data_IF_849834425391
#
_entry.id   IF_849834425391
#
_cell.length_a   1.000
_cell.length_b   1.000
_cell.length_c   1.000
_cell.angle_alpha   90.00
_cell.angle_beta   90.00
_cell.angle_gamma   90.00
#
_symmetry.space_group_name_H-M   'P 1'
#
loop_
_entity.id
_entity.type
_entity.pdbx_description
1 polymer ?
#
# COMPACT_ATOMS: atom_id res chain seq x y z
N UNK A 1 76.87 9.96 -47.98
CA UNK A 1 76.03 10.13 -48.99
C UNK A 1 74.72 9.06 -48.48
N UNK A 2 73.55 9.07 -48.15
CA UNK A 2 72.54 8.36 -48.83
C UNK A 2 71.69 8.97 -47.43
N UNK A 3 70.53 9.81 -47.74
CA UNK A 3 69.71 10.27 -46.86
C UNK A 3 68.36 9.56 -47.17
N UNK A 4 67.74 8.62 -45.79
CA UNK A 4 66.41 8.23 -46.72
C UNK A 4 65.43 8.95 -45.11
N UNK A 5 65.03 9.87 -45.02
CA UNK A 5 63.62 10.75 -44.32
C UNK A 5 62.44 9.39 -44.26
N UNK A 6 61.56 9.98 -43.77
CA UNK A 6 60.00 9.18 -43.58
C UNK A 6 60.15 8.22 -42.33
N UNK A 7 59.30 8.51 -41.42
CA UNK A 7 58.27 9.03 -40.91
C UNK A 7 57.33 8.58 -39.87
N UNK A 8 57.11 10.04 -38.59
CA UNK A 8 56.46 9.58 -37.77
C UNK A 8 55.55 8.59 -37.70
N UNK A 9 54.53 8.05 -36.77
CA UNK A 9 53.25 7.96 -36.64
C UNK A 9 53.30 7.28 -35.19
N UNK A 10 52.33 8.20 -34.23
CA UNK A 10 52.36 7.26 -32.41
C UNK A 10 50.58 6.85 -32.49
N UNK A 11 50.58 5.59 -32.51
CA UNK A 11 49.37 4.94 -32.74
C UNK A 11 49.27 4.31 -31.27
N UNK A 12 48.65 4.95 -30.39
CA UNK A 12 47.56 4.99 -28.99
C UNK A 12 45.99 4.44 -29.28
N UNK A 13 46.37 2.82 -29.58
CA UNK A 13 44.80 2.72 -29.74
C UNK A 13 43.87 2.93 -27.86
N UNK A 14 43.29 3.62 -27.76
CA UNK A 14 42.53 3.85 -27.16
C UNK A 14 41.17 2.99 -27.29
N UNK A 15 40.71 2.09 -26.30
CA UNK A 15 39.78 1.33 -26.74
C UNK A 15 38.51 2.04 -26.17
N UNK A 16 37.43 2.63 -26.82
CA UNK A 16 36.15 2.84 -26.41
C UNK A 16 35.56 1.47 -25.29
N UNK A 17 35.00 1.69 -24.57
CA UNK A 17 34.09 1.35 -24.08
C UNK A 17 33.27 1.97 -24.14
N UNK A 18 32.15 1.17 -24.63
CA UNK A 18 30.98 1.80 -25.10
C UNK A 18 29.89 0.81 -23.95
N UNK A 19 30.40 1.31 -22.89
CA UNK A 19 29.47 0.74 -21.47
C UNK A 19 27.51 1.32 -22.12
N UNK A 20 26.95 0.98 -22.35
CA UNK A 20 25.51 0.40 -22.32
C UNK A 20 25.00 0.19 -21.24
N UNK A 21 24.87 1.25 -20.46
CA UNK A 21 24.12 1.63 -18.94
C UNK A 21 22.95 1.57 -19.56
N UNK A 22 22.32 0.45 -19.10
CA UNK A 22 20.84 0.36 -18.87
C UNK A 22 20.27 0.91 -17.94
N UNK A 23 19.56 2.19 -18.23
CA UNK A 23 18.89 2.65 -17.12
C UNK A 23 17.79 1.84 -16.72
N UNK A 24 17.56 1.70 -15.59
CA UNK A 24 16.11 0.89 -14.84
C UNK A 24 14.97 1.85 -15.90
N UNK A 25 14.68 1.67 -16.40
CA UNK A 25 12.89 2.20 -17.06
C UNK A 25 12.61 1.80 -15.43
N UNK A 26 12.49 3.23 -14.78
CA UNK A 26 11.05 3.06 -13.82
C UNK A 26 10.07 3.11 -14.12
N UNK A 27 9.40 1.77 -14.47
CA UNK A 27 8.14 1.75 -14.82
C UNK A 27 7.18 2.27 -13.60
N UNK A 28 6.16 3.21 -13.54
CA UNK A 28 5.63 4.46 -12.93
C UNK A 28 5.01 3.12 -11.45
N UNK A 29 5.48 3.11 -10.58
CA UNK A 29 4.38 2.59 -9.34
C UNK A 29 3.05 3.11 -8.82
N UNK A 30 2.26 2.15 -9.53
CA UNK A 30 0.90 2.46 -9.99
C UNK A 30 0.10 2.86 -8.03
N UNK A 31 -0.39 3.89 -8.21
CA UNK A 31 -1.12 4.79 -7.22
C UNK A 31 -2.32 3.65 -6.56
N UNK A 32 -1.86 2.92 -5.39
CA UNK A 32 -3.49 2.17 -5.31
C UNK A 32 -4.59 2.56 -4.67
N UNK A 33 -4.46 4.00 -4.23
CA UNK A 33 -5.59 4.84 -4.28
C UNK A 33 -6.43 4.78 -5.16
N UNK A 34 -5.83 4.59 -6.07
CA UNK A 34 -7.09 5.35 -7.89
C UNK A 34 -8.13 3.73 -7.38
N UNK A 35 -7.56 2.31 -6.59
CA UNK A 35 -8.33 1.06 -6.98
C UNK A 35 -8.69 0.21 -5.72
N UNK A 36 -7.96 0.11 -4.75
CA UNK A 36 -7.73 -0.26 -3.84
C UNK A 36 -8.87 0.29 -2.74
N UNK A 37 -9.66 -1.17 -1.73
CA UNK A 37 -10.43 -0.43 -0.99
C UNK A 37 -10.06 -1.84 0.26
N UNK A 38 -10.65 -0.95 1.12
CA UNK A 38 -10.86 -2.06 2.40
C UNK A 38 -12.17 -2.43 2.25
N UNK A 39 -12.15 -3.98 1.57
CA UNK A 39 -13.50 -4.68 2.30
C UNK A 39 -14.18 -5.56 3.00
N UNK A 40 -15.05 -5.45 3.75
CA UNK A 40 -15.12 -6.42 5.10
C UNK A 40 -16.93 -6.40 5.32
N UNK A 41 -17.48 -6.88 6.28
CA UNK A 41 -18.54 -8.08 6.88
C UNK A 41 -19.54 -6.38 7.03
N UNK A 42 -18.44 -5.33 7.56
CA UNK A 42 -19.33 -4.11 8.15
C UNK A 42 -19.97 -3.67 6.52
N UNK A 43 -19.74 -4.23 5.15
CA UNK A 43 -19.89 -3.61 3.95
C UNK A 43 -20.18 -4.65 3.11
N UNK A 44 -20.81 -5.96 3.54
CA UNK A 44 -21.09 -6.98 2.82
C UNK A 44 -20.42 -7.20 2.03
N UNK A 45 -18.71 -7.04 2.21
CA UNK A 45 -18.28 -6.79 1.04
C UNK A 45 -18.17 -6.02 -0.12
N UNK A 46 -18.73 -5.44 -0.36
CA UNK A 46 -18.76 -4.14 -1.36
C UNK A 46 -17.46 -3.69 -1.42
N UNK A 47 -17.24 -2.93 -2.32
CA UNK A 47 -16.22 -1.86 -2.55
C UNK A 47 -16.63 -0.59 -2.84
N UNK A 48 -17.14 0.03 -1.52
CA UNK A 48 -17.76 1.60 -1.56
C UNK A 48 -16.76 2.29 -1.22
N UNK A 49 -16.97 3.81 -2.31
CA UNK A 49 -15.91 5.02 -2.06
C UNK A 49 -15.87 5.45 -0.83
N UNK A 50 -16.35 5.07 0.26
CA UNK A 50 -16.31 5.34 1.56
C UNK A 50 -15.00 4.93 2.45
N UNK A 51 -14.82 3.84 2.16
CA UNK A 51 -13.98 2.98 2.55
C UNK A 51 -12.11 2.70 1.46
N UNK A 52 -12.43 3.73 0.40
CA UNK A 52 -11.15 3.38 -1.07
C UNK A 52 -10.13 4.32 0.44
N UNK A 53 -8.77 3.35 0.12
CA UNK A 53 -8.05 3.99 0.76
C UNK A 53 -7.44 5.33 -0.13
N UNK A 54 -6.33 5.87 0.94
CA UNK A 54 -6.03 6.94 1.08
C UNK A 54 -4.42 7.06 0.62
N UNK A 55 -3.59 7.38 -0.21
CA UNK A 55 -1.78 7.53 0.29
C UNK A 55 -1.93 8.23 1.46
N UNK A 56 -0.89 7.98 2.39
CA UNK A 56 -0.08 8.47 3.66
C UNK A 56 1.13 9.06 3.05
N UNK A 57 2.08 7.88 2.39
CA UNK A 57 3.05 8.59 2.53
C UNK A 57 3.93 6.91 1.54
N UNK A 58 4.57 7.34 0.33
CA UNK A 58 5.53 6.12 -0.42
C UNK A 58 4.44 5.12 -0.58
N UNK A 59 4.41 3.76 -0.35
CA UNK A 59 3.81 2.82 -0.47
C UNK A 59 3.08 2.80 1.01
N UNK A 60 2.63 3.64 1.59
CA UNK A 60 1.90 3.36 2.72
C UNK A 60 -0.13 3.98 2.06
N UNK A 61 -0.58 3.05 2.32
CA UNK A 61 -2.39 3.70 2.10
C UNK A 61 -2.56 3.11 3.75
N UNK A 62 -4.27 4.03 3.91
CA UNK A 62 -4.80 4.40 4.80
C UNK A 62 -6.24 4.27 4.69
N UNK A 63 -6.95 3.68 5.41
CA UNK A 63 -8.97 4.22 5.30
C UNK A 63 -9.19 3.97 6.81
N UNK A 64 -10.29 4.55 7.18
CA UNK A 64 -10.81 5.05 8.36
C UNK A 64 -12.26 4.12 7.98
N UNK A 65 -12.59 3.38 9.25
CA UNK A 65 -14.19 2.50 9.88
C UNK A 65 -14.31 2.89 11.14
N UNK A 66 -15.46 3.19 10.90
CA UNK A 66 -16.55 3.40 12.37
C UNK A 66 -16.98 1.56 12.35
N UNK A 67 -16.20 1.57 13.58
CA UNK A 67 -16.81 -0.16 14.12
C UNK A 67 -17.67 -0.09 15.20
N UNK A 68 -18.58 -1.46 15.66
CA UNK A 68 -19.40 -1.56 17.05
C UNK A 68 -18.55 -2.74 17.69
N UNK A 69 -18.04 -2.28 18.81
CA UNK A 69 -17.81 -3.02 19.63
C UNK A 69 -18.88 -4.41 20.24
N UNK A 70 -19.65 -5.69 19.93
CA UNK A 70 -20.47 -6.32 19.80
C UNK A 70 -19.76 -7.39 20.09
N UNK A 71 -18.20 -7.73 20.38
CA UNK A 71 -18.15 -8.71 20.65
C UNK A 71 -18.01 -9.61 19.43
N UNK A 72 -18.19 -9.39 17.88
CA UNK A 72 -18.24 -10.44 17.17
C UNK A 72 -17.00 -9.89 16.00
N UNK A 73 -15.89 -10.68 15.68
CA UNK A 73 -14.53 -9.99 14.85
C UNK A 73 -15.50 -9.83 13.50
N UNK A 74 -14.56 -8.45 12.78
CA UNK A 74 -14.89 -7.70 11.83
C UNK A 74 -14.54 -8.82 10.49
N UNK A 75 -14.73 -9.56 9.74
CA UNK A 75 -13.58 -9.87 8.48
C UNK A 75 -13.63 -8.80 7.86
N UNK A 76 -12.10 -8.86 7.38
CA UNK A 76 -11.80 -7.46 6.32
C UNK A 76 -10.55 -8.24 5.03
N UNK A 77 -10.62 -7.75 4.07
CA UNK A 77 -9.34 -7.54 3.20
C UNK A 77 -9.43 -6.41 2.62
N UNK A 78 -7.85 -6.11 2.01
CA UNK A 78 -7.73 -4.90 0.49
C UNK A 78 -8.01 -5.28 -0.22
N UNK A 79 -8.75 -5.32 -1.23
CA UNK A 79 -8.88 -5.74 -2.35
C UNK A 79 -9.78 -4.29 -3.43
N UNK A 80 -9.49 -4.58 -4.77
CA UNK A 80 -9.76 -3.84 -5.77
C UNK A 80 -11.42 -4.62 -5.96
N UNK A 81 -11.89 -3.83 -6.97
CA UNK A 81 -13.49 -4.23 -7.10
C UNK A 81 -13.44 -5.42 -7.53
N UNK A 82 -12.99 -5.94 -8.67
CA UNK A 82 -12.94 -7.15 -8.85
C UNK A 82 -12.22 -8.28 -8.51
N UNK A 83 -11.83 -8.35 -7.20
CA UNK A 83 -10.79 -9.09 -6.69
C UNK A 83 -9.75 -9.89 -7.37
N UNK A 84 -9.23 -8.82 -8.14
CA UNK A 84 -8.34 -9.15 -9.00
C UNK A 84 -7.01 -10.04 -8.11
N UNK A 85 -5.80 -10.82 -9.04
CA UNK A 85 -4.63 -11.72 -8.73
C UNK A 85 -3.69 -10.42 -7.99
N UNK A 86 -3.53 -10.29 -7.20
CA UNK A 86 -2.28 -9.24 -7.21
C UNK A 86 -2.59 -7.91 -6.77
N UNK A 87 -4.15 -7.76 -6.32
CA UNK A 87 -4.90 -6.33 -5.87
C UNK A 87 -5.86 -7.41 -4.37
N UNK A 88 -5.49 -8.59 -4.04
CA UNK A 88 -6.64 -9.05 -3.50
C UNK A 88 -6.00 -9.56 -2.14
N UNK A 89 -5.92 -8.81 -1.22
CA UNK A 89 -4.59 -8.96 -0.02
C UNK A 89 -5.56 -9.58 1.29
N UNK A 90 -5.54 -10.81 1.49
CA UNK A 90 -5.68 -11.56 2.83
C UNK A 90 -4.54 -11.68 3.81
N UNK A 91 -4.51 -12.74 4.66
CA UNK A 91 -3.71 -13.47 5.97
C UNK A 91 -2.32 -13.96 5.00
N UNK A 92 -1.57 -14.00 5.12
CA UNK A 92 -0.01 -14.85 4.90
C UNK A 92 -0.50 -16.52 5.05
N UNK A 93 -0.47 -16.22 6.64
CA UNK A 93 -0.72 -16.90 7.15
C UNK A 93 -1.59 -17.24 8.19
N UNK A 94 -2.44 -18.68 8.15
CA UNK A 94 -3.50 -18.23 9.16
C UNK A 94 -3.07 -18.51 10.68
N UNK A 95 -2.42 -18.74 11.14
CA UNK A 95 -2.18 -19.34 12.56
C UNK A 95 -1.22 -17.55 13.47
N UNK A 96 -0.42 -16.84 12.16
CA UNK A 96 -0.07 -15.94 12.78
C UNK A 96 -0.48 -14.34 12.13
N UNK A 97 -1.11 -14.30 11.07
CA UNK A 97 -1.60 -12.99 10.61
C UNK A 97 -3.04 -13.38 10.26
N UNK A 98 -3.78 -14.14 10.71
CA UNK A 98 -5.66 -14.18 9.95
C UNK A 98 -6.26 -12.60 11.23
N UNK A 99 -5.20 -12.98 12.97
CA UNK A 99 -6.12 -12.10 13.95
C UNK A 99 -5.36 -10.85 13.98
N UNK A 100 -5.86 -9.71 13.53
CA UNK A 100 -4.91 -8.51 13.47
C UNK A 100 -5.48 -7.53 15.07
N UNK A 101 -4.23 -7.31 15.75
CA UNK A 101 -4.74 -6.35 16.93
C UNK A 101 -4.09 -5.19 16.84
N UNK A 102 -4.53 -4.27 17.60
CA UNK A 102 -4.12 -2.84 17.33
C UNK A 102 -2.72 -2.76 18.07
N UNK A 103 -1.80 -2.25 16.83
CA UNK A 103 -0.76 -1.70 16.88
C UNK A 103 0.23 -3.15 16.17
N UNK A 104 -0.17 -4.11 16.13
CA UNK A 104 0.45 -4.95 15.55
C UNK A 104 0.75 -5.44 14.10
N UNK A 105 1.88 -5.57 13.66
CA UNK A 105 1.90 -5.26 12.04
C UNK A 105 1.45 -7.25 11.47
N UNK A 106 1.35 -7.40 11.14
CA UNK A 106 1.10 -8.71 10.32
C UNK A 106 1.31 -8.92 8.54
N UNK A 107 1.84 -10.20 8.23
CA UNK A 107 1.53 -9.89 7.21
C UNK A 107 0.49 -10.61 5.94
N UNK A 108 0.37 -9.90 4.72
CA UNK A 108 -0.60 -10.35 3.78
C UNK A 108 -0.05 -11.03 2.32
N UNK A 109 -1.06 -11.35 1.69
CA UNK A 109 -0.78 -12.11 0.08
C UNK A 109 -1.62 -11.97 -0.26
N UNK A 110 -1.17 -11.08 -1.56
CA UNK A 110 -2.47 -10.34 -2.56
C UNK A 110 -2.67 -10.72 -3.42
N UNK A 111 -2.96 -12.54 -3.53
CA UNK A 111 -3.06 -13.66 -4.63
C UNK A 111 -4.57 -14.31 -3.45
N UNK A 112 -4.72 -13.81 -2.42
CA UNK A 112 -5.69 -13.99 -1.45
C UNK A 112 -7.23 -14.58 -2.01
N UNK A 113 -7.74 -15.51 -1.86
CA UNK A 113 -9.31 -15.94 -2.51
C UNK A 113 -9.71 -15.67 -0.80
N UNK A 114 -9.82 -16.60 0.01
CA UNK A 114 -10.78 -16.73 0.94
C UNK A 114 -10.02 -16.39 2.37
N UNK A 115 -8.95 -16.14 2.18
CA UNK A 115 -7.92 -15.60 3.57
C UNK A 115 -8.06 -14.11 3.91
N UNK A 116 -9.33 -13.94 4.74
CA UNK A 116 -10.02 -13.01 5.61
C UNK A 116 -9.59 -12.82 6.84
N UNK A 117 -8.92 -11.27 6.88
CA UNK A 117 -8.47 -10.94 8.38
C UNK A 117 -9.45 -10.75 9.36
N UNK A 118 -9.54 -10.73 10.85
CA UNK A 118 -10.29 -10.58 11.39
C UNK A 118 -9.68 -9.58 12.45
N UNK A 119 -10.77 -8.49 13.18
CA UNK A 119 -10.36 -7.98 13.92
C UNK A 119 -11.80 -7.80 14.86
N UNK A 120 -11.28 -8.20 16.12
CA UNK A 120 -12.17 -7.65 17.39
C UNK A 120 -12.53 -6.10 17.96
N UNK A 121 -13.24 -4.90 17.72
CA UNK A 121 -12.68 -3.66 18.30
C UNK A 121 -13.08 -4.23 20.13
N UNK A 122 -12.64 -3.43 21.10
CA UNK A 122 -12.91 -3.61 22.12
C UNK A 122 -13.50 -2.58 22.64
N UNK A 123 -13.91 -1.49 21.52
CA UNK A 123 -14.42 -0.34 21.69
C UNK A 123 -15.05 0.13 20.71
N UNK A 124 -16.14 0.74 20.53
CA UNK A 124 -16.94 1.33 19.58
C UNK A 124 -16.47 2.34 19.53
N UNK A 125 -16.06 2.77 18.11
CA UNK A 125 -15.13 4.22 17.41
C UNK A 125 -14.60 3.95 16.13
N UNK A 126 -13.92 4.85 15.45
CA UNK A 126 -13.32 4.82 14.37
C UNK A 126 -11.86 4.20 14.74
N UNK A 127 -11.42 3.80 12.99
CA UNK A 127 -10.21 2.41 13.16
C UNK A 127 -9.44 3.06 12.09
N UNK A 128 -8.55 3.08 12.26
CA UNK A 128 -7.52 3.44 10.92
C UNK A 128 -7.08 2.03 10.64
N UNK A 129 -6.86 1.66 9.25
CA UNK A 129 -6.52 0.78 9.13
C UNK A 129 -5.35 0.71 7.70
N UNK A 130 -4.74 0.24 8.05
CA UNK A 130 -3.24 0.51 6.96
C UNK A 130 -2.44 -0.74 6.35
N UNK A 131 -2.13 -0.18 5.20
CA UNK A 131 -1.61 -1.37 3.87
C UNK A 131 0.04 -0.83 3.61
N UNK A 132 0.86 -1.17 3.62
CA UNK A 132 2.39 -1.11 3.44
C UNK A 132 3.22 -2.19 2.29
N UNK A 133 3.49 -1.39 1.37
CA UNK A 133 4.04 -2.07 0.10
C UNK A 133 5.51 -2.05 0.25
N UNK A 134 6.19 -1.08 1.59
CA UNK A 134 7.64 -0.34 1.11
C UNK A 134 8.23 -1.41 1.01
N UNK A 135 8.03 -2.61 1.77
CA UNK A 135 8.91 -3.79 2.00
C UNK A 135 9.09 -4.99 0.87
N UNK A 136 7.58 -4.95 0.08
CA UNK A 136 7.55 -6.18 -0.66
C UNK A 136 5.80 -5.83 -1.00
N UNK A 137 5.92 -5.83 -2.47
CA UNK A 137 4.70 -5.90 -3.42
C UNK A 137 4.03 -7.01 -3.03
N UNK A 138 4.43 -7.97 -2.90
CA UNK A 138 3.80 -9.40 -2.57
C UNK A 138 3.90 -9.41 -1.50
N UNK A 139 3.85 -9.04 -0.43
CA UNK A 139 3.62 -9.52 0.80
C UNK A 139 3.74 -8.14 1.70
N UNK A 140 2.98 -7.42 1.95
CA UNK A 140 2.70 -5.99 2.65
C UNK A 140 2.52 -5.85 3.77
N UNK A 141 2.94 -5.24 4.53
CA UNK A 141 2.18 -5.07 5.82
C UNK A 141 1.03 -4.82 6.38
N UNK A 142 0.04 -5.03 7.04
CA UNK A 142 -1.15 -4.41 7.59
C UNK A 142 -1.12 -4.22 9.19
N UNK A 143 -1.55 -3.06 9.57
CA UNK A 143 -1.72 -3.01 11.15
C UNK A 143 -3.33 -2.14 11.13
N UNK A 144 -3.53 -2.34 12.06
CA UNK A 144 -5.30 -1.37 12.47
C UNK A 144 -4.49 0.36 13.66
N UNK A 145 -5.06 0.63 13.66
CA UNK A 145 -4.76 1.70 14.99
C UNK A 145 -6.25 2.12 15.55
N UNK A 146 -5.79 2.92 16.56
CA UNK A 146 -6.93 3.49 17.07
C UNK A 146 -7.00 4.91 16.48
N UNK A 147 -8.23 5.51 16.27
CA UNK A 147 -8.32 6.67 15.11
C UNK A 147 -7.94 7.67 16.10
N UNK A 148 -7.04 8.24 15.13
CA UNK A 148 -6.14 9.42 15.97
C UNK A 148 -6.34 10.87 14.76
N UNK A 149 -7.53 11.55 15.50
CA UNK A 149 -8.12 12.58 14.56
C UNK A 149 -6.89 14.04 14.40
N UNK A 150 -6.69 14.23 12.55
CA UNK A 150 -5.25 14.88 12.41
C UNK A 150 -5.68 16.46 12.96
N UNK A 151 -5.32 17.38 12.59
CA UNK A 151 -5.69 18.42 12.46
C UNK A 151 -6.72 19.09 11.62
N UNK A 152 -6.73 18.67 10.60
CA UNK A 152 -8.02 18.80 9.31
C UNK A 152 -9.17 18.16 10.07
N UNK A 153 -9.27 17.40 10.66
CA UNK A 153 -10.63 16.45 10.94
C UNK A 153 -10.75 16.77 12.37
N UNK A 154 -10.29 17.49 12.88
CA UNK A 154 -10.56 18.27 14.10
C UNK A 154 -11.11 19.94 13.52
N UNK A 155 -10.90 19.98 12.80
CA UNK A 155 -11.24 21.59 12.49
C UNK A 155 -12.42 21.64 12.00
N UNK A 156 -12.75 20.48 10.81
CA UNK A 156 -13.81 19.82 9.40
C UNK A 156 -14.56 19.86 9.58
N UNK A 157 -14.57 18.51 10.44
CA UNK A 157 -15.80 17.39 11.09
C UNK A 157 -16.52 18.55 12.17
N UNK A 158 -16.37 19.42 13.07
CA UNK A 158 -17.08 20.29 14.02
C UNK A 158 -17.64 21.27 13.04
N UNK A 159 -17.35 21.84 11.82
CA UNK A 159 -17.39 22.54 10.97
C UNK A 159 -18.63 22.45 10.32
N UNK A 160 -18.75 20.92 9.49
CA UNK A 160 -19.66 20.06 8.82
C UNK A 160 -20.79 19.78 9.58
N UNK A 161 -20.64 19.26 10.74
CA UNK A 161 -21.58 18.95 11.87
C UNK A 161 -21.76 20.24 12.00
N UNK A 162 -22.08 21.47 12.56
CA UNK A 162 -22.48 22.89 12.75
C UNK A 162 -23.22 22.95 11.39
N UNK A 163 -23.14 23.04 10.28
CA UNK A 163 -23.21 23.62 9.50
C UNK A 163 -23.49 23.01 8.06
N UNK A 164 -24.71 21.63 8.14
CA UNK A 164 -24.57 20.94 6.85
C UNK A 164 -25.39 20.79 5.75
N UNK A 165 -25.37 22.46 5.70
CA UNK A 165 -26.10 22.62 4.78
C UNK A 165 -25.07 24.12 3.66
N UNK A 166 -23.82 23.97 3.88
CA UNK A 166 -22.55 24.27 2.96
C UNK A 166 -21.73 23.81 2.04
#
# INVERSE_FOLDING_TARGET
MKLRAFLATCLTTTLLLAGCASQPTQVPEEDRSEYLYLRGSFTWFDAEDDYKVEKVAGQLYKTTVELVADGQAYEFKFADESWSRGRNCGYANKNQDEVVEIGNKVKANCGAKFEFFRFTPKESGKYDFFIDYGQSEQSPSIWISAYQPDLIDKVVDPIKNNMPDL
#
